data_IF_414527285802
#
_entry.id   IF_414527285802
#
_cell.length_a   1.000
_cell.length_b   1.000
_cell.length_c   1.000
_cell.angle_alpha   90.00
_cell.angle_beta   90.00
_cell.angle_gamma   90.00
#
_symmetry.space_group_name_H-M   'P 1'
#
loop_
_entity.id
_entity.type
_entity.pdbx_description
1 polymer ?
#
# COMPACT_ATOMS: atom_id res chain seq x y z
N UNK A 1 28.59 19.70 11.14
CA UNK A 1 27.07 18.58 12.00
C UNK A 1 25.90 19.16 10.78
N UNK A 2 25.74 18.62 9.93
CA UNK A 2 24.82 18.39 9.54
C UNK A 2 23.31 18.37 10.12
N UNK A 3 22.71 19.24 10.58
CA UNK A 3 21.22 18.92 10.54
C UNK A 3 20.42 18.46 9.85
N UNK A 4 20.00 16.87 10.32
CA UNK A 4 18.85 16.21 9.44
C UNK A 4 17.48 17.02 9.95
N UNK A 5 17.50 17.58 9.27
CA UNK A 5 15.88 18.47 8.86
C UNK A 5 14.70 17.22 9.20
N UNK A 6 15.11 16.31 8.66
CA UNK A 6 14.18 14.96 9.48
C UNK A 6 13.72 15.15 10.38
N UNK A 7 14.72 15.01 11.04
CA UNK A 7 14.33 14.80 12.92
C UNK A 7 13.45 16.28 13.21
N UNK A 8 14.12 17.39 13.10
CA UNK A 8 12.92 18.46 13.01
C UNK A 8 11.32 18.77 12.78
N UNK A 9 10.74 17.73 11.62
CA UNK A 9 9.74 17.85 11.16
C UNK A 9 9.05 16.62 11.34
N UNK A 10 9.51 15.63 12.64
CA UNK A 10 8.75 14.50 12.23
C UNK A 10 8.32 13.96 11.33
N UNK A 11 8.76 14.00 10.47
CA UNK A 11 8.07 13.07 8.76
C UNK A 11 8.79 11.95 7.92
N UNK A 12 7.90 10.83 8.92
CA UNK A 12 8.21 9.62 8.15
C UNK A 12 7.94 9.19 6.93
N UNK A 13 8.42 8.41 6.27
CA UNK A 13 8.53 8.34 4.60
C UNK A 13 8.53 7.04 4.45
N UNK A 14 7.67 6.27 4.30
CA UNK A 14 7.82 4.38 4.50
C UNK A 14 7.67 4.42 2.84
N UNK A 15 7.68 3.06 2.30
CA UNK A 15 8.06 2.93 1.33
C UNK A 15 8.02 1.02 0.86
N UNK A 16 7.18 0.48 0.42
CA UNK A 16 7.41 -0.98 0.24
C UNK A 16 7.32 -1.40 -1.27
N UNK A 17 7.53 -2.51 -1.86
CA UNK A 17 7.60 -3.14 -2.68
C UNK A 17 6.72 -4.50 -1.99
N UNK A 18 5.63 -4.65 -3.40
CA UNK A 18 5.07 -5.81 -3.10
C UNK A 18 5.16 -7.01 -4.12
N UNK A 19 4.58 -7.91 -4.03
CA UNK A 19 4.37 -9.01 -5.26
C UNK A 19 2.79 -9.98 -5.50
N UNK A 20 2.42 -9.56 -6.53
CA UNK A 20 0.90 -10.20 -6.96
C UNK A 20 1.55 -12.15 -7.13
N UNK A 21 0.81 -12.35 -6.34
CA UNK A 21 1.18 -14.44 -6.35
C UNK A 21 0.01 -14.64 -6.73
N UNK A 22 -0.88 -14.36 -6.47
CA UNK A 22 -2.65 -15.16 -7.32
C UNK A 22 -2.90 -14.69 -8.47
N UNK A 23 -2.11 -14.70 -9.22
CA UNK A 23 -2.23 -14.38 -10.95
C UNK A 23 -3.02 -16.08 -11.69
N UNK A 24 -3.71 -15.76 -12.77
CA UNK A 24 -4.01 -14.37 -13.14
C UNK A 24 -5.72 -13.62 -12.16
N UNK A 25 -5.35 -12.16 -12.12
CA UNK A 25 -6.52 -11.69 -11.08
C UNK A 25 -7.24 -10.98 -12.81
N UNK A 26 -8.47 -10.69 -12.28
CA UNK A 26 -9.67 -9.90 -13.19
C UNK A 26 -8.81 -8.68 -12.73
N UNK A 27 -8.75 -7.69 -13.93
CA UNK A 27 -8.79 -6.37 -13.17
C UNK A 27 -9.81 -5.58 -12.53
N UNK A 28 -10.83 -6.05 -12.71
CA UNK A 28 -12.09 -5.57 -11.64
C UNK A 28 -11.62 -5.78 -10.29
N UNK A 29 -10.92 -7.19 -9.85
CA UNK A 29 -11.14 -7.52 -8.41
C UNK A 29 -9.77 -6.47 -7.71
N UNK A 30 -8.78 -6.38 -8.67
CA UNK A 30 -7.32 -5.81 -8.46
C UNK A 30 -7.85 -4.27 -8.39
N UNK A 31 -8.57 -3.51 -9.06
CA UNK A 31 -9.03 -2.31 -8.63
C UNK A 31 -9.86 -2.45 -7.37
N UNK A 32 -10.39 -3.18 -7.11
CA UNK A 32 -11.48 -3.27 -5.81
C UNK A 32 -10.60 -3.30 -4.70
N UNK A 33 -10.20 -4.46 -4.87
CA UNK A 33 -9.38 -4.61 -3.62
C UNK A 33 -8.20 -3.75 -3.34
N UNK A 34 -7.38 -2.96 -4.05
CA UNK A 34 -6.60 -2.13 -3.84
C UNK A 34 -7.24 -0.74 -3.72
N UNK A 35 -8.33 -0.33 -4.10
CA UNK A 35 -8.72 0.81 -3.70
C UNK A 35 -9.61 0.61 -1.84
N UNK A 36 -9.85 -0.29 -1.74
CA UNK A 36 -10.45 -0.51 -0.06
C UNK A 36 -9.34 -0.66 0.66
N UNK A 37 -8.09 -1.71 0.39
CA UNK A 37 -6.67 -1.05 0.87
C UNK A 37 -6.35 0.16 1.05
N UNK A 38 -6.00 0.72 0.31
CA UNK A 38 -5.62 2.30 0.37
C UNK A 38 -6.53 3.01 1.44
N UNK A 39 -7.77 3.26 1.13
CA UNK A 39 -8.14 3.58 1.59
C UNK A 39 -8.28 3.20 3.28
N UNK A 40 -8.28 2.09 3.24
CA UNK A 40 -8.09 1.99 4.66
C UNK A 40 -7.10 1.53 5.66
N UNK A 41 -5.92 1.34 4.75
CA UNK A 41 -4.50 1.91 5.45
C UNK A 41 -4.33 3.60 5.45
N UNK A 42 -4.87 4.26 4.98
CA UNK A 42 -4.84 5.57 5.15
C UNK A 42 -5.74 5.97 6.61
N UNK A 43 -7.07 5.57 6.30
CA UNK A 43 -8.08 5.54 7.76
C UNK A 43 -6.85 4.73 8.85
N UNK A 44 -6.77 3.85 9.27
CA UNK A 44 -5.77 3.35 10.39
C UNK A 44 -4.73 4.39 10.51
N UNK A 45 -3.91 5.33 9.69
CA UNK A 45 -2.72 5.74 9.72
C UNK A 45 -3.51 6.62 10.55
N UNK A 46 -4.72 7.42 10.19
CA UNK A 46 -5.28 8.93 11.04
C UNK A 46 -6.16 8.47 12.40
N UNK A 47 -6.50 7.04 12.03
CA UNK A 47 -7.34 6.36 13.51
C UNK A 47 -5.66 6.80 15.09
N UNK A 48 -4.36 6.47 14.35
CA UNK A 48 -3.24 6.23 14.85
C UNK A 48 -2.66 7.78 15.41
N UNK A 49 -3.09 8.73 14.82
CA UNK A 49 -2.76 10.13 15.18
C UNK A 49 -2.26 10.98 13.76
N UNK A 50 -1.73 10.33 13.00
CA UNK A 50 -1.21 10.62 12.03
C UNK A 50 -1.54 11.81 11.22
N UNK A 51 -0.67 12.89 10.78
CA UNK A 51 -1.21 13.65 9.81
C UNK A 51 -0.65 12.88 8.39
N UNK A 52 -1.53 13.34 7.62
CA UNK A 52 -1.17 12.52 5.96
C UNK A 52 -0.86 13.48 5.25
N UNK A 53 0.51 13.40 4.73
CA UNK A 53 1.17 14.07 3.78
C UNK A 53 0.86 13.63 2.61
N UNK A 54 0.81 12.21 2.28
CA UNK A 54 0.28 11.33 1.12
C UNK A 54 0.76 10.04 1.37
N UNK A 55 -0.58 9.30 1.09
CA UNK A 55 -0.46 7.41 1.29
C UNK A 55 -0.76 6.96 -0.43
N UNK A 56 0.59 6.35 -1.16
CA UNK A 56 0.10 5.72 -2.42
C UNK A 56 0.26 4.78 -2.74
N UNK A 57 -0.66 4.11 -4.17
CA UNK A 57 -0.35 3.15 -4.45
C UNK A 57 0.15 2.85 -5.39
N UNK A 58 0.77 1.85 -6.50
CA UNK A 58 1.07 1.94 -7.65
C UNK A 58 1.12 0.45 -8.24
N UNK A 59 0.20 0.30 -8.81
CA UNK A 59 0.21 -1.39 -9.93
C UNK A 59 0.79 -0.77 -10.83
N UNK A 60 2.18 -1.66 -11.63
CA UNK A 60 2.30 -1.64 -12.59
C UNK A 60 2.45 -3.06 -13.14
N UNK A 61 1.68 -3.26 -13.64
CA UNK A 61 1.07 -5.02 -14.58
C UNK A 61 1.35 -4.69 -16.24
N UNK A 62 1.29 -6.35 -16.89
CA UNK A 62 1.03 -5.88 -18.33
C UNK A 62 0.08 -5.36 -19.22
N UNK A 63 -0.77 -4.96 -18.25
CA UNK A 63 -2.13 -4.60 -18.99
C UNK A 63 -2.52 -3.28 -18.61
N UNK A 64 -1.35 -2.63 -18.10
CA UNK A 64 -1.09 -1.27 -17.84
C UNK A 64 -1.24 -0.80 -16.37
N UNK A 65 -1.36 0.62 -16.19
CA UNK A 65 -1.05 1.19 -14.53
C UNK A 65 -2.24 1.58 -13.65
N UNK A 66 -2.00 1.09 -12.33
CA UNK A 66 -3.24 1.46 -11.61
C UNK A 66 -2.73 2.25 -10.43
N UNK A 67 -2.83 3.56 -10.06
CA UNK A 67 -2.61 4.50 -9.17
C UNK A 67 -3.51 4.81 -8.61
N UNK A 68 -3.23 5.07 -7.10
CA UNK A 68 -4.30 5.34 -5.97
C UNK A 68 -3.46 6.28 -5.48
N UNK A 69 -4.03 7.62 -4.56
CA UNK A 69 -3.32 8.59 -3.90
C UNK A 69 -4.20 8.79 -3.00
N UNK A 70 -4.04 8.80 -1.74
CA UNK A 70 -4.67 9.89 -0.37
C UNK A 70 -4.38 10.78 -0.35
N UNK A 71 -4.63 11.90 0.25
CA UNK A 71 -3.81 13.43 1.06
C UNK A 71 -4.82 13.27 2.16
N UNK A 72 -5.92 13.05 1.60
CA UNK A 72 -6.99 13.40 3.01
C UNK A 72 -8.18 12.12 3.18
N UNK A 73 -8.41 11.98 4.31
CA UNK A 73 -9.34 10.18 3.94
C UNK A 73 -10.62 10.55 3.42
N UNK A 74 -11.16 12.03 4.21
CA UNK A 74 -12.59 12.37 4.27
C UNK A 74 -13.06 12.83 2.33
N UNK A 75 -12.05 13.02 1.80
CA UNK A 75 -11.89 13.26 0.25
C UNK A 75 -12.20 12.14 -0.65
N UNK A 76 -11.28 11.01 0.05
CA UNK A 76 -11.18 9.68 -0.58
C UNK A 76 -9.89 9.65 -1.59
N UNK A 77 -9.49 8.25 -1.99
CA UNK A 77 -8.67 8.20 -3.22
C UNK A 77 -8.86 8.65 -4.34
N UNK A 78 -7.97 9.61 -5.13
CA UNK A 78 -7.55 9.84 -6.14
C UNK A 78 -7.03 8.91 -6.79
N UNK A 79 -7.78 8.39 -8.58
CA UNK A 79 -7.19 7.15 -8.78
C UNK A 79 -6.86 7.54 -10.58
N UNK A 80 -5.44 6.92 -11.14
CA UNK A 80 -5.27 6.92 -12.14
C UNK A 80 -5.68 5.88 -12.75
N UNK A 81 -6.24 5.75 -13.40
CA UNK A 81 -6.46 4.07 -14.09
C UNK A 81 -6.30 3.69 -15.57
N UNK A 82 -5.20 3.31 -15.98
CA UNK A 82 -4.78 3.24 -17.53
C UNK A 82 -4.56 1.53 -17.54
N UNK A 83 -5.57 0.42 -16.70
CA UNK A 83 -5.63 -0.98 -17.58
C UNK A 83 -6.47 -1.00 -18.55
N UNK A 84 -5.72 -1.39 -19.90
CA UNK A 84 -6.65 -1.65 -20.93
C UNK A 84 -7.18 -3.06 -20.71
N UNK A 85 -6.79 -4.47 -19.96
CA UNK A 85 -6.36 -5.52 -20.37
C UNK A 85 -7.56 -5.90 -18.76
N UNK A 86 -8.43 -7.13 -19.16
CA UNK A 86 -9.49 -7.79 -18.19
C UNK A 86 -8.82 -8.66 -17.62
N UNK A 87 -7.59 -8.80 -17.52
CA UNK A 87 -7.00 -10.04 -16.88
C UNK A 87 -5.77 -9.79 -16.46
N UNK A 88 -5.08 -9.62 -15.38
CA UNK A 88 -3.35 -9.07 -15.28
C UNK A 88 -2.36 -10.70 -14.61
N UNK A 89 -1.34 -11.00 -15.39
CA UNK A 89 -0.91 -12.24 -15.66
C UNK A 89 0.48 -11.93 -15.32
N UNK A 90 0.75 -10.55 -14.41
CA UNK A 90 2.25 -10.00 -14.37
C UNK A 90 1.91 -8.28 -13.68
N UNK A 91 2.61 -8.40 -12.80
CA UNK A 91 2.61 -7.18 -12.22
C UNK A 91 3.51 -6.81 -10.93
N UNK A 92 4.05 -5.95 -10.47
CA UNK A 92 4.23 -5.39 -9.13
C UNK A 92 3.90 -3.98 -8.56
N UNK A 93 3.60 -4.01 -7.43
CA UNK A 93 2.78 -3.45 -6.35
C UNK A 93 3.37 -2.68 -5.71
N UNK A 94 3.76 -0.91 -5.81
CA UNK A 94 4.69 -0.15 -4.40
C UNK A 94 3.64 0.59 -3.65
N UNK A 95 3.37 0.38 -2.49
CA UNK A 95 3.10 1.07 -1.62
C UNK A 95 3.64 2.09 -0.62
N UNK A 96 3.22 3.61 -0.47
CA UNK A 96 4.28 4.15 0.03
C UNK A 96 3.14 5.03 1.05
N UNK A 97 3.68 5.65 2.20
CA UNK A 97 3.38 6.89 3.32
C UNK A 97 3.92 7.56 3.48
N UNK A 98 3.87 9.04 3.67
CA UNK A 98 4.57 10.32 4.21
C UNK A 98 3.76 10.78 4.93
N UNK A 99 4.05 10.62 6.33
CA UNK A 99 3.56 11.19 7.23
C UNK A 99 3.68 11.76 8.30
N UNK A 100 3.25 12.55 8.94
CA UNK A 100 3.72 13.20 10.55
C UNK A 100 3.01 12.66 11.94
N UNK A 101 3.95 12.44 12.76
CA UNK A 101 3.50 12.55 13.97
C UNK A 101 3.50 10.47 14.17
N UNK A 102 3.96 9.35 13.33
CA UNK A 102 4.17 8.67 13.42
C UNK A 102 5.34 8.29 13.09
N UNK A 103 6.43 7.19 14.07
CA UNK A 103 7.69 6.70 13.14
C UNK A 103 7.46 5.60 12.29
N UNK A 104 8.61 5.29 11.26
CA UNK A 104 8.02 4.26 10.54
C UNK A 104 7.96 3.43 11.43
N UNK A 105 8.12 2.34 12.24
CA UNK A 105 7.47 1.40 13.28
C UNK A 105 6.30 1.21 13.12
N UNK A 106 5.44 2.54 13.58
CA UNK A 106 4.10 2.18 13.81
C UNK A 106 3.58 2.38 12.34
N UNK A 107 4.29 2.83 11.14
CA UNK A 107 3.64 2.81 10.10
C UNK A 107 3.83 1.64 8.87
N UNK A 108 4.53 0.97 9.55
CA UNK A 108 4.80 -0.42 9.26
C UNK A 108 4.07 -1.90 9.73
N UNK A 109 3.35 -1.36 11.35
CA UNK A 109 2.60 -2.43 11.91
C UNK A 109 1.48 -2.11 11.34
N UNK A 110 1.17 -0.70 10.83
CA UNK A 110 -0.30 -0.44 9.93
C UNK A 110 -0.43 -1.29 8.91
N UNK A 111 1.04 -0.86 7.53
CA UNK A 111 0.58 -1.89 6.81
C UNK A 111 0.54 -3.16 6.61
N UNK A 112 1.00 -3.90 8.04
CA UNK A 112 1.18 -5.22 8.06
C UNK A 112 -0.16 -5.71 8.15
N UNK A 113 -0.57 -4.97 9.16
CA UNK A 113 -2.02 -5.32 9.29
C UNK A 113 -3.47 -5.38 8.24
N UNK A 114 -2.68 -4.16 7.63
CA UNK A 114 -3.82 -3.91 6.57
C UNK A 114 -3.86 -4.96 4.84
N UNK A 115 -2.26 -5.23 5.11
CA UNK A 115 -2.03 -6.09 3.77
C UNK A 115 -2.53 -7.50 4.50
N UNK A 116 -3.04 -8.00 5.45
CA UNK A 116 -3.70 -9.44 5.53
C UNK A 116 -5.33 -9.50 4.61
N UNK A 117 -5.89 -8.64 4.90
CA UNK A 117 -7.16 -8.65 3.70
C UNK A 117 -6.95 -8.25 2.77
N UNK A 118 -6.18 -7.69 2.02
CA UNK A 118 -5.69 -7.47 0.97
C UNK A 118 -5.12 -8.87 0.22
N UNK A 119 -4.15 -9.53 0.82
CA UNK A 119 -3.67 -10.84 0.62
C UNK A 119 -4.44 -11.96 0.66
N UNK A 120 -5.40 -11.83 1.28
CA UNK A 120 -6.82 -12.76 1.21
C UNK A 120 -7.67 -12.28 -0.21
N UNK A 121 -7.20 -11.07 -0.41
CA UNK A 121 -8.17 -11.08 -1.75
C UNK A 121 -7.84 -11.31 -2.94
N UNK A 122 -5.89 -11.04 -3.56
CA UNK A 122 -5.61 -11.02 -4.37
C UNK A 122 -4.39 -11.64 -4.10
N UNK A 123 -3.93 -12.17 -3.35
CA UNK A 123 -2.45 -12.16 -2.89
C UNK A 123 -1.27 -11.90 -3.31
N UNK A 124 -1.01 -10.90 -2.27
CA UNK A 124 0.06 -9.95 -1.87
C UNK A 124 1.22 -10.59 -0.55
N UNK A 125 2.45 -10.67 -1.39
CA UNK A 125 3.42 -10.38 -0.13
C UNK A 125 4.42 -8.96 -0.22
N UNK A 126 5.20 -8.57 0.78
CA UNK A 126 6.15 -7.94 0.68
C UNK A 126 7.58 -8.97 -0.03
N UNK A 127 8.30 -7.99 -0.81
CA UNK A 127 9.11 -8.26 -1.58
C UNK A 127 10.54 -8.46 -0.92
N UNK A 128 10.89 -9.75 -0.76
CA UNK A 128 12.38 -9.85 0.82
C UNK A 128 11.41 -10.77 1.90
N UNK A 129 9.95 -10.86 2.33
CA UNK A 129 9.56 -11.51 3.13
C UNK A 129 9.02 -12.89 2.65
N UNK A 130 9.64 -13.85 2.31
CA UNK A 130 9.38 -15.40 1.67
C UNK A 130 8.72 -15.91 3.26
N UNK A 131 8.17 -15.70 4.09
CA UNK A 131 7.61 -16.71 4.90
C UNK A 131 6.94 -17.83 4.95
N UNK A 132 8.03 -18.41 5.41
CA UNK A 132 7.64 -19.88 5.70
C UNK A 132 6.32 -20.19 6.61
N UNK A 133 5.24 -19.76 6.24
CA UNK A 133 4.11 -20.54 7.49
C UNK A 133 4.00 -21.55 7.53
N UNK A 134 5.06 -22.39 8.09
CA UNK A 134 4.75 -23.41 9.18
C UNK A 134 3.56 -23.34 9.86
N UNK A 135 2.83 -23.85 9.42
CA UNK A 135 1.25 -24.05 10.07
C UNK A 135 2.22 -25.45 11.24
N UNK A 136 2.68 -24.88 12.13
CA UNK A 136 2.35 -25.55 13.46
C UNK A 136 1.04 -25.51 14.39
N UNK A 137 0.73 -26.58 14.29
CA UNK A 137 -0.41 -26.90 15.25
C UNK A 137 -1.64 -26.89 15.31
#
# INVERSE_FOLDING_TARGET
MEENSKELAHAGSHGTLLHLEHLPIKSAKLRSAMKKFIVAWAKDLEDRGAVIGHVKMIAETDVGVLKYSVVDTGLGAEVVDELRGDTVKKGTVKVMAAVLNLDDEEVEASLDKELEPLDEQIGVHRAGHHCECEHEH
#
